data_IF_982037185511
#
_entry.id   IF_982037185511
#
_cell.length_a   1.000
_cell.length_b   1.000
_cell.length_c   1.000
_cell.angle_alpha   90.00
_cell.angle_beta   90.00
_cell.angle_gamma   90.00
#
_symmetry.space_group_name_H-M   'P 1'
#
loop_
_entity.id
_entity.type
_entity.pdbx_description
1 polymer ?
#
# COMPACT_ATOMS: atom_id res chain seq x y z
N UNK A 1 -14.99 29.67 -1.32
CA UNK A 1 -14.95 28.10 -1.07
C UNK A 1 -15.88 27.19 -2.52
N UNK A 2 -16.90 28.34 -2.68
CA UNK A 2 -17.44 27.95 -4.16
C UNK A 2 -16.93 27.35 -5.42
N UNK A 3 -15.34 28.21 -5.90
CA UNK A 3 -15.33 27.80 -6.48
C UNK A 3 -14.23 26.21 -6.78
N UNK A 4 -14.00 25.97 -5.70
CA UNK A 4 -13.21 24.42 -5.79
C UNK A 4 -13.74 23.97 -5.07
N UNK A 5 -15.68 23.99 -4.59
CA UNK A 5 -16.26 23.20 -3.67
C UNK A 5 -16.08 21.56 -4.53
N UNK A 6 -16.15 21.64 -5.82
CA UNK A 6 -16.42 20.52 -6.78
C UNK A 6 -14.79 19.54 -6.40
N UNK A 7 -14.21 20.66 -6.55
CA UNK A 7 -12.51 19.69 -6.41
C UNK A 7 -12.40 19.20 -4.92
N UNK A 8 -13.40 19.40 -3.60
CA UNK A 8 -12.93 19.53 -2.35
C UNK A 8 -14.02 18.00 -2.42
N UNK A 9 -15.20 17.74 -3.11
CA UNK A 9 -16.21 16.92 -3.18
C UNK A 9 -15.27 15.18 -3.82
N UNK A 10 -14.56 16.10 -4.81
CA UNK A 10 -14.09 15.16 -5.60
C UNK A 10 -13.26 14.48 -5.24
N UNK A 11 -11.95 14.92 -4.28
CA UNK A 11 -11.54 14.31 -3.13
C UNK A 11 -11.77 13.37 -2.11
N UNK A 12 -12.62 13.77 -1.50
CA UNK A 12 -13.60 13.69 -0.23
C UNK A 12 -13.76 12.22 -0.87
N UNK A 13 -14.95 12.31 -1.79
CA UNK A 13 -15.30 11.15 -2.68
C UNK A 13 -14.55 9.97 -2.77
N UNK A 14 -13.26 10.16 -3.44
CA UNK A 14 -12.23 9.25 -3.50
C UNK A 14 -11.61 8.78 -2.15
N UNK A 15 -11.61 9.65 -1.27
CA UNK A 15 -11.30 9.29 0.03
C UNK A 15 -12.26 8.44 0.57
N UNK A 16 -13.39 8.61 1.00
CA UNK A 16 -15.03 8.03 1.75
C UNK A 16 -14.97 6.57 0.92
N UNK A 17 -15.11 6.53 -0.30
CA UNK A 17 -14.94 5.05 -1.19
C UNK A 17 -13.75 4.31 -1.36
N UNK A 18 -12.39 4.72 -0.30
CA UNK A 18 -11.04 3.82 -0.08
C UNK A 18 -11.19 3.20 1.34
N UNK A 19 -11.70 4.49 2.53
CA UNK A 19 -11.21 4.29 3.47
C UNK A 19 -12.56 3.97 4.46
N UNK A 20 -14.11 4.15 4.14
CA UNK A 20 -15.59 3.87 4.37
C UNK A 20 -15.46 4.65 5.68
N UNK A 21 -14.76 5.87 5.95
CA UNK A 21 -15.19 6.55 6.88
C UNK A 21 -15.82 7.99 6.35
N UNK A 22 -16.99 8.12 6.91
CA UNK A 22 -18.24 8.53 7.08
C UNK A 22 -17.77 10.14 5.84
N UNK A 23 -18.86 10.53 5.20
CA UNK A 23 -18.29 11.59 3.92
C UNK A 23 -18.51 12.75 4.51
N UNK A 24 -19.20 13.13 5.67
CA UNK A 24 -19.05 14.24 6.48
C UNK A 24 -18.15 14.73 7.13
N UNK A 25 -17.36 13.43 8.01
CA UNK A 25 -16.23 13.68 8.45
C UNK A 25 -15.13 14.28 7.75
N UNK A 26 -15.12 13.19 6.83
CA UNK A 26 -14.03 13.25 5.41
C UNK A 26 -14.45 14.85 4.76
N UNK A 27 -15.55 15.29 4.69
CA UNK A 27 -15.36 16.34 3.86
C UNK A 27 -15.55 17.87 4.79
N UNK A 28 -15.76 17.63 6.02
CA UNK A 28 -15.58 18.51 7.28
C UNK A 28 -13.49 18.63 6.84
N UNK A 29 -13.06 17.58 7.46
CA UNK A 29 -11.83 18.08 7.31
C UNK A 29 -11.01 18.17 5.77
N UNK A 30 -11.66 17.90 5.10
CA UNK A 30 -11.12 18.48 4.10
C UNK A 30 -11.46 20.11 4.01
N UNK A 31 -12.58 20.36 4.07
CA UNK A 31 -12.68 22.05 3.78
C UNK A 31 -12.05 22.65 4.80
N UNK A 32 -11.70 22.23 6.30
CA UNK A 32 -10.56 22.91 7.55
C UNK A 32 -9.48 22.70 6.34
N UNK A 33 -8.91 21.70 5.42
CA UNK A 33 -7.57 21.57 4.92
C UNK A 33 -7.18 22.82 3.72
N UNK A 34 -8.60 22.79 3.10
CA UNK A 34 -8.78 23.86 1.93
C UNK A 34 -8.44 25.09 2.55
N UNK A 35 -9.35 25.60 3.62
CA UNK A 35 -9.29 26.93 4.38
C UNK A 35 -7.71 27.15 5.23
N UNK A 36 -6.93 26.23 5.19
CA UNK A 36 -5.56 25.97 5.69
C UNK A 36 -4.66 26.43 4.47
N UNK A 37 -5.02 25.56 3.68
CA UNK A 37 -4.10 25.73 2.55
C UNK A 37 -4.16 27.14 1.50
N UNK A 38 -5.48 27.55 1.73
CA UNK A 38 -6.14 28.68 1.06
C UNK A 38 -4.73 29.77 1.74
N UNK A 39 -4.70 29.95 3.36
CA UNK A 39 -3.89 30.93 4.16
C UNK A 39 -2.12 30.65 3.37
N UNK A 40 -2.14 29.53 3.12
CA UNK A 40 -0.44 29.32 2.85
C UNK A 40 0.23 28.70 1.62
N UNK A 41 -1.09 29.59 0.68
CA UNK A 41 -0.56 29.51 -1.10
C UNK A 41 0.15 30.83 -1.35
N UNK A 42 1.50 30.55 -1.76
CA UNK A 42 2.35 31.49 -2.74
C UNK A 42 1.91 31.47 -3.74
N UNK A 43 1.80 32.87 -4.39
CA UNK A 43 1.61 32.32 -5.79
C UNK A 43 3.09 32.01 -6.96
N UNK A 44 4.17 33.11 -6.05
CA UNK A 44 5.70 33.05 -6.89
C UNK A 44 5.97 32.20 -6.60
N UNK A 45 5.56 30.82 -6.57
CA UNK A 45 6.18 29.55 -6.49
C UNK A 45 5.95 28.57 -7.36
N UNK A 46 5.13 28.94 -8.38
CA UNK A 46 4.90 28.30 -9.62
C UNK A 46 4.31 27.40 -9.73
N UNK A 47 3.36 27.18 -8.62
CA UNK A 47 1.94 26.02 -8.53
C UNK A 47 1.30 26.78 -8.88
N UNK A 48 0.08 26.39 -9.47
CA UNK A 48 -1.10 26.69 -10.01
C UNK A 48 -2.12 26.47 -8.53
N UNK A 49 -2.96 27.20 -8.19
CA UNK A 49 -3.88 26.95 -7.01
C UNK A 49 -4.51 26.41 -7.02
N UNK A 50 -5.56 25.15 -8.15
CA UNK A 50 -5.70 24.18 -7.68
C UNK A 50 -4.92 22.71 -7.45
N UNK A 51 -3.69 22.72 -8.32
CA UNK A 51 -2.95 22.00 -7.91
C UNK A 51 -2.21 21.99 -6.09
N UNK A 52 -2.38 23.13 -6.18
CA UNK A 52 -1.74 23.45 -4.30
C UNK A 52 -2.53 22.90 -3.24
N UNK A 53 -3.89 23.49 -3.87
CA UNK A 53 -4.98 23.01 -3.04
C UNK A 53 -5.33 21.42 -2.98
N UNK A 54 -5.29 20.54 -4.15
CA UNK A 54 -5.72 19.44 -4.20
C UNK A 54 -4.26 18.50 -3.32
N UNK A 55 -3.18 18.83 -3.44
CA UNK A 55 -2.01 18.43 -2.50
C UNK A 55 -1.81 18.44 -1.48
N UNK A 56 -2.70 19.64 -0.95
CA UNK A 56 -2.47 20.14 0.75
C UNK A 56 -4.28 19.34 1.51
N UNK A 57 -5.05 19.10 0.59
CA UNK A 57 -6.32 18.80 0.75
C UNK A 57 -5.69 16.67 1.32
N UNK A 58 -5.64 15.87 0.01
CA UNK A 58 -5.07 14.61 -0.07
C UNK A 58 -4.14 14.95 1.32
N UNK A 59 -2.94 15.56 1.18
CA UNK A 59 -2.22 14.78 2.38
C UNK A 59 -2.57 15.19 3.66
N UNK A 60 -3.52 15.89 3.94
CA UNK A 60 -4.30 16.00 5.58
C UNK A 60 -5.39 14.92 5.32
N UNK A 61 -6.00 14.94 4.71
CA UNK A 61 -7.10 13.41 4.73
C UNK A 61 -6.36 12.09 4.76
N UNK A 62 -5.26 11.91 4.33
CA UNK A 62 -4.44 10.87 4.12
C UNK A 62 -3.74 10.55 5.63
N UNK A 63 -3.51 11.83 5.92
CA UNK A 63 -2.87 11.86 7.89
C UNK A 63 -4.21 11.32 8.42
N UNK A 64 -5.61 11.92 8.71
CA UNK A 64 -6.47 11.99 9.10
C UNK A 64 -6.80 10.62 9.17
N UNK A 65 -7.07 9.88 7.74
CA UNK A 65 -7.73 8.84 8.08
C UNK A 65 -6.53 7.69 8.43
N UNK A 66 -5.03 7.92 8.36
CA UNK A 66 -4.17 7.31 8.67
C UNK A 66 -4.28 7.23 10.64
N UNK A 67 -4.94 8.48 10.59
CA UNK A 67 -5.39 8.56 12.64
C UNK A 67 -6.35 7.95 12.74
N UNK A 68 -7.13 7.99 12.06
CA UNK A 68 -8.61 7.31 11.89
C UNK A 68 -9.05 5.90 12.52
N UNK A 69 -7.84 4.87 11.14
CA UNK A 69 -7.79 3.96 11.58
C UNK A 69 -6.46 3.47 12.34
N UNK A 70 -5.56 4.43 13.39
CA UNK A 70 -5.11 3.88 14.32
C UNK A 70 -5.85 4.03 15.60
N UNK A 71 -7.03 4.83 15.65
CA UNK A 71 -7.88 5.06 16.88
C UNK A 71 -9.04 3.86 16.75
N UNK A 72 -9.74 3.28 15.77
CA UNK A 72 -10.40 2.27 15.21
C UNK A 72 -9.61 0.70 16.50
N UNK A 73 -8.17 0.68 15.85
CA UNK A 73 -7.60 -0.72 15.69
C UNK A 73 -8.08 -1.38 17.24
N UNK A 74 -9.00 -0.38 18.31
CA UNK A 74 -8.83 -1.10 19.30
C UNK A 74 -10.27 -1.58 19.91
N UNK A 75 -11.33 -1.35 18.94
CA UNK A 75 -12.86 -1.72 18.86
C UNK A 75 -13.45 -1.87 17.45
N UNK A 76 -13.94 -3.19 17.00
CA UNK A 76 -14.73 -3.28 15.32
C UNK A 76 -14.14 -3.99 14.30
N UNK A 77 -14.31 -5.22 14.59
CA UNK A 77 -14.37 -6.81 13.52
C UNK A 77 -15.31 -5.98 12.66
N UNK A 78 -15.12 -5.07 11.46
CA UNK A 78 -15.59 -4.66 10.28
C UNK A 78 -15.22 -4.39 9.35
N UNK A 79 -13.97 -4.56 8.64
CA UNK A 79 -12.79 -3.96 7.97
C UNK A 79 -13.69 -4.63 6.29
N UNK A 80 -14.09 -3.96 5.43
CA UNK A 80 -14.41 -3.43 4.43
C UNK A 80 -13.47 -3.37 3.32
N UNK A 81 -13.27 -4.23 2.18
CA UNK A 81 -12.36 -3.97 1.46
C UNK A 81 -12.22 -3.59 -0.09
N UNK A 82 -11.63 -2.48 -0.64
CA UNK A 82 -12.19 -2.26 -1.66
C UNK A 82 -10.74 -1.81 -2.38
N UNK A 83 -9.68 -2.36 -2.11
CA UNK A 83 -8.67 -2.40 -2.49
C UNK A 83 -7.47 -3.71 -3.10
N UNK A 84 -7.92 -4.37 -3.78
CA UNK A 84 -6.99 -5.30 -4.48
C UNK A 84 -6.54 -6.62 -3.40
N UNK A 85 -6.88 -6.80 -2.34
CA UNK A 85 -6.34 -8.25 -1.75
C UNK A 85 -7.22 -9.32 -3.22
N UNK A 86 -5.52 -9.70 -3.25
CA UNK A 86 -5.93 -10.66 -4.53
C UNK A 86 -6.29 -12.36 -3.20
N UNK A 87 -6.93 -12.37 -3.16
CA UNK A 87 -7.52 -13.90 -2.56
C UNK A 87 -6.67 -14.75 -3.16
N UNK A 88 -5.70 -15.32 -3.40
CA UNK A 88 -5.98 -17.02 -3.87
C UNK A 88 -6.94 -17.66 -3.89
N UNK A 89 -7.41 -18.55 -5.31
CA UNK A 89 -8.43 -19.50 -5.27
C UNK A 89 -7.57 -20.68 -4.13
N UNK A 90 -8.43 -21.36 -3.68
CA UNK A 90 -7.86 -22.33 -2.69
C UNK A 90 -6.92 -23.58 -3.73
N UNK A 91 -7.54 -23.65 -4.47
CA UNK A 91 -6.96 -24.61 -5.68
C UNK A 91 -5.10 -24.45 -5.57
N UNK A 92 -5.44 -23.07 -6.29
CA UNK A 92 -3.85 -21.72 -6.06
C UNK A 92 -3.07 -21.97 -5.25
N UNK A 93 -3.84 -21.84 -3.27
CA UNK A 93 -3.09 -22.02 -2.71
C UNK A 93 -3.05 -23.31 -2.09
N UNK A 94 -3.69 -24.66 -2.18
CA UNK A 94 -3.04 -25.92 -1.94
C UNK A 94 -2.08 -26.45 -3.25
N UNK A 95 -1.84 -25.51 -4.55
CA UNK A 95 -1.43 -26.35 -5.24
C UNK A 95 0.17 -25.35 -4.94
N UNK A 96 0.32 -23.96 -5.04
CA UNK A 96 1.48 -23.40 -4.40
C UNK A 96 2.54 -23.37 -3.50
N UNK A 97 1.17 -23.56 -2.70
CA UNK A 97 1.76 -23.22 -1.23
C UNK A 97 2.76 -24.38 -0.36
N UNK A 98 2.09 -25.64 -0.64
CA UNK A 98 2.40 -27.20 -0.32
C UNK A 98 3.46 -27.99 -1.07
N UNK A 99 3.23 -27.55 -2.62
CA UNK A 99 3.87 -27.87 -3.34
C UNK A 99 5.36 -27.62 -3.69
N UNK A 100 5.42 -25.74 -3.81
CA UNK A 100 6.07 -25.49 -4.16
C UNK A 100 7.59 -25.50 -3.66
N UNK A 101 7.55 -25.60 -2.30
CA UNK A 101 8.81 -26.06 -1.76
C UNK A 101 9.30 -27.38 -1.53
N UNK A 102 8.91 -28.38 -1.96
CA UNK A 102 9.14 -29.50 -2.53
C UNK A 102 9.33 -29.93 -3.95
N UNK A 103 9.05 -29.08 -4.59
CA UNK A 103 9.27 -28.85 -6.01
C UNK A 103 10.87 -28.58 -6.33
N UNK A 104 11.49 -29.00 -8.02
CA UNK A 104 12.95 -29.36 -8.24
C UNK A 104 13.08 -27.69 -9.21
N UNK A 105 12.01 -27.39 -8.81
CA UNK A 105 12.45 -25.51 -9.67
C UNK A 105 12.95 -24.96 -8.19
N UNK A 106 11.75 -24.91 -7.09
CA UNK A 106 12.21 -24.18 -6.06
C UNK A 106 13.88 -24.64 -5.21
N UNK A 107 13.72 -26.16 -5.39
CA UNK A 107 15.37 -26.14 -4.80
C UNK A 107 16.74 -25.98 -5.41
N UNK A 108 16.52 -25.77 -6.76
CA UNK A 108 17.18 -24.99 -7.68
C UNK A 108 17.63 -23.55 -7.90
N UNK A 109 16.82 -22.79 -7.17
CA UNK A 109 16.72 -21.13 -6.73
C UNK A 109 17.83 -21.07 -5.68
N UNK A 110 18.65 -20.05 -5.62
CA UNK A 110 19.45 -19.22 -4.79
C UNK A 110 18.89 -19.69 -3.40
N UNK A 111 19.88 -20.09 -2.73
CA UNK A 111 19.79 -20.28 -0.95
C UNK A 111 18.39 -18.99 -0.28
N UNK A 112 18.98 -17.63 -0.85
CA UNK A 112 18.60 -16.30 -0.55
C UNK A 112 17.31 -16.29 -1.17
N UNK A 113 16.67 -16.75 -2.42
CA UNK A 113 15.53 -16.53 -3.02
C UNK A 113 14.63 -17.70 -2.60
N UNK A 114 14.91 -18.97 -2.22
CA UNK A 114 14.26 -19.73 -1.75
C UNK A 114 13.75 -19.50 0.47
N UNK A 115 14.90 -18.44 0.58
CA UNK A 115 14.39 -18.09 2.36
C UNK A 115 13.31 -17.12 1.97
N UNK A 116 13.69 -15.84 0.76
CA UNK A 116 12.65 -15.02 1.00
C UNK A 116 11.13 -15.47 0.54
N UNK A 117 10.98 -16.45 -0.61
CA UNK A 117 9.61 -17.36 -1.04
C UNK A 117 9.15 -18.33 0.36
N UNK A 118 10.12 -18.85 0.73
CA UNK A 118 9.22 -19.57 2.24
C UNK A 118 8.92 -18.30 3.25
N UNK A 119 9.92 -17.29 3.46
CA UNK A 119 8.56 -16.21 3.89
C UNK A 119 7.75 -15.72 3.59
N UNK A 120 7.56 -15.40 2.75
CA UNK A 120 5.81 -15.21 2.20
C UNK A 120 5.00 -16.48 2.30
N UNK A 121 5.56 -17.65 2.05
CA UNK A 121 4.57 -18.84 2.05
C UNK A 121 3.90 -19.21 3.19
N UNK A 122 5.00 -18.54 4.50
CA UNK A 122 4.51 -18.89 6.01
C UNK A 122 3.78 -18.12 6.11
N UNK A 123 3.57 -17.02 5.86
CA UNK A 123 2.49 -15.85 5.76
C UNK A 123 1.84 -15.37 5.07
N UNK A 124 1.13 -15.58 4.70
CA UNK A 124 0.71 -15.41 2.78
C UNK A 124 -0.54 -14.27 2.84
N UNK A 125 -1.18 -14.34 4.43
CA UNK A 125 -2.58 -13.06 4.06
C UNK A 125 -1.04 -11.60 4.70
N UNK A 126 0.18 -11.82 5.31
CA UNK A 126 0.49 -11.13 6.04
C UNK A 126 0.90 -10.41 4.46
N UNK A 127 1.05 -11.20 3.35
CA UNK A 127 1.97 -10.20 2.20
C UNK A 127 0.73 -10.28 1.20
N UNK A 128 -0.43 -10.59 1.31
CA UNK A 128 -1.28 -10.61 0.35
C UNK A 128 -1.79 -9.62 0.18
N UNK A 129 -0.78 -8.34 -0.32
CA UNK A 129 -1.11 -6.89 -0.94
C UNK A 129 -0.33 -6.80 -2.13
N UNK A 130 -0.75 -5.83 -2.96
CA UNK A 130 -0.49 -5.44 -3.97
C UNK A 130 1.30 -5.51 -4.60
N UNK A 131 1.79 -6.12 -5.65
CA UNK A 131 2.86 -5.92 -5.66
C UNK A 131 4.18 -5.10 -5.56
N UNK A 132 3.66 -4.18 -5.67
CA UNK A 132 4.61 -3.14 -5.09
C UNK A 132 4.59 -2.89 -3.80
N UNK A 133 3.55 -3.13 -3.30
CA UNK A 133 3.30 -3.10 -1.46
C UNK A 133 4.19 -4.06 -0.46
N UNK A 134 4.32 -5.04 -1.43
CA UNK A 134 4.69 -6.47 -1.22
C UNK A 134 6.27 -6.84 -1.11
N UNK A 135 6.75 -5.94 -2.08
CA UNK A 135 8.22 -5.24 -2.77
C UNK A 135 8.81 -5.12 -1.29
N UNK A 136 8.51 -3.93 -0.84
CA UNK A 136 8.36 -2.71 0.01
C UNK A 136 8.45 -3.03 1.21
N UNK A 137 7.85 -4.18 1.34
CA UNK A 137 7.38 -4.62 2.56
C UNK A 137 8.56 -5.60 2.89
N UNK A 138 8.75 -6.74 1.95
CA UNK A 138 10.21 -7.87 2.41
C UNK A 138 10.78 -7.23 2.37
N UNK A 139 11.37 -6.24 1.58
CA UNK A 139 12.81 -4.96 1.72
C UNK A 139 13.07 -4.75 3.03
N UNK A 140 11.98 -4.28 3.92
CA UNK A 140 11.63 -3.82 5.43
C UNK A 140 12.22 -5.03 6.15
N UNK A 141 11.20 -5.64 5.98
CA UNK A 141 11.64 -6.96 6.72
C UNK A 141 13.06 -7.85 6.77
N UNK A 142 13.70 -8.28 5.90
CA UNK A 142 14.74 -8.43 5.45
C UNK A 142 16.04 -7.48 5.79
N UNK A 143 15.79 -6.38 5.80
CA UNK A 143 17.13 -5.10 6.50
C UNK A 143 16.70 -5.15 7.78
N UNK A 144 15.24 -4.98 8.70
CA UNK A 144 15.16 -4.51 9.70
C UNK A 144 15.20 -5.88 10.62
N UNK A 145 14.54 -6.79 10.43
CA UNK A 145 14.89 -8.42 11.21
C UNK A 145 15.78 -9.15 10.81
N UNK A 146 16.04 -9.04 9.17
CA UNK A 146 17.22 -9.81 9.08
C UNK A 146 18.33 -9.41 9.10
N UNK A 147 18.90 -8.44 9.51
CA UNK A 147 20.11 -7.45 9.09
C UNK A 147 20.87 -7.85 7.43
N UNK A 148 20.08 -8.04 6.44
CA UNK A 148 20.36 -8.00 5.30
C UNK A 148 20.70 -6.65 4.60
N UNK A 149 21.57 -6.83 3.89
CA UNK A 149 22.83 -6.00 2.79
C UNK A 149 21.86 -5.23 2.05
N UNK A 150 21.99 -4.06 1.93
CA UNK A 150 20.90 -3.43 0.30
C UNK A 150 21.48 -4.22 -0.88
N UNK A 151 22.95 -4.43 -1.17
CA UNK A 151 23.41 -5.33 -2.27
C UNK A 151 23.22 -6.45 -2.44
N UNK A 152 23.00 -7.85 -1.29
CA UNK A 152 22.35 -8.98 -1.00
C UNK A 152 20.89 -9.04 -1.50
N UNK A 153 19.96 -7.56 -0.98
CA UNK A 153 18.60 -7.78 -1.57
C UNK A 153 18.40 -7.57 -2.95
N UNK A 154 19.09 -6.62 -3.26
CA UNK A 154 18.71 -6.13 -4.37
C UNK A 154 18.97 -7.66 -6.02
N UNK A 155 20.11 -7.98 -5.28
CA UNK A 155 21.13 -9.31 -5.84
C UNK A 155 19.73 -10.34 -5.62
N UNK A 156 19.21 -10.70 -5.04
CA UNK A 156 18.11 -11.82 -4.35
C UNK A 156 16.71 -11.66 -5.49
N UNK A 157 16.40 -10.06 -5.07
CA UNK A 157 15.26 -10.10 -5.96
C UNK A 157 15.76 -9.40 -7.64
N UNK A 158 16.36 -9.13 -7.94
CA UNK A 158 16.80 -9.51 -9.38
C UNK A 158 16.38 -10.81 -9.83
N UNK A 159 17.60 -11.90 -8.84
CA UNK A 159 17.28 -13.45 -9.55
C UNK A 159 16.16 -13.59 -9.71
N UNK A 160 15.16 -13.58 -8.22
CA UNK A 160 13.50 -13.94 -8.41
C UNK A 160 12.76 -13.46 -9.23
N UNK A 161 13.43 -12.11 -9.97
CA UNK A 161 12.52 -11.74 -11.55
C UNK A 161 13.29 -12.19 -12.55
N UNK A 162 14.62 -12.42 -12.80
CA UNK A 162 14.96 -13.44 -13.94
C UNK A 162 14.28 -14.87 -14.15
N UNK A 163 14.04 -15.80 -12.73
CA UNK A 163 14.07 -17.15 -12.86
C UNK A 163 12.24 -17.20 -12.97
N UNK A 164 11.24 -15.58 -12.64
CA UNK A 164 10.25 -16.30 -13.07
C UNK A 164 9.65 -15.57 -14.10
N UNK A 165 10.29 -15.11 -14.94
CA UNK A 165 9.81 -14.51 -15.95
C UNK A 165 10.61 -15.30 -17.24
N UNK A 166 11.59 -16.83 -17.03
CA UNK A 166 11.47 -18.02 -17.57
C UNK A 166 10.05 -19.06 -17.79
N UNK A 167 9.32 -18.85 -16.78
CA UNK A 167 8.17 -19.75 -16.16
C UNK A 167 6.58 -19.35 -16.76
N UNK A 168 6.55 -17.92 -17.68
CA UNK A 168 5.90 -17.64 -18.50
C UNK A 168 5.94 -18.69 -20.14
#
# INVERSE_FOLDING_TARGET
>A
METYINLIRQITWSFNRTTGIDWNELFGEACLAYCEALLSYKPEGGSKMSTWLFICIKNKLLTFCTAEHRNKIVIDIDFDWTEDIIYPDYEFFELTFRSLPRSAEFKALPKDCQYVITIILRNPLHYALPPRKVLGKIRLHLREEWKWTYPRIWKCMKSLREELIEIN
#
